data_IF_631874193876
#
_entry.id   IF_631874193876
#
_cell.length_a   1.000
_cell.length_b   1.000
_cell.length_c   1.000
_cell.angle_alpha   90.00
_cell.angle_beta   90.00
_cell.angle_gamma   90.00
#
_symmetry.space_group_name_H-M   'P 1'
#
loop_
_entity.id
_entity.type
_entity.pdbx_description
1 polymer ?
#
# COMPACT_ATOMS: atom_id res chain seq x y z
N UNK A 1 -1.18 71.11 17.30
CA UNK A 1 -1.23 71.00 15.38
C UNK A 1 -0.41 69.71 15.55
N UNK A 2 -1.03 68.47 15.14
CA UNK A 2 -0.55 67.34 14.37
C UNK A 2 -0.91 65.70 15.28
N UNK A 3 -2.11 65.53 15.39
CA UNK A 3 -2.82 64.66 14.56
C UNK A 3 -2.01 63.13 13.98
N UNK A 4 -2.16 61.84 14.44
CA UNK A 4 -3.32 60.81 13.65
C UNK A 4 -3.77 60.23 14.98
N UNK A 5 -4.63 59.64 14.54
CA UNK A 5 -5.76 58.22 14.62
C UNK A 5 -5.32 57.25 14.24
N UNK A 6 -5.39 56.10 14.99
CA UNK A 6 -4.78 54.60 14.29
C UNK A 6 -5.30 53.36 15.12
N UNK A 7 -6.59 53.09 15.68
CA UNK A 7 -6.83 52.14 15.94
C UNK A 7 -7.27 51.05 15.01
N UNK A 8 -6.51 49.93 14.96
CA UNK A 8 -7.36 49.13 13.82
C UNK A 8 -6.71 47.15 13.98
N UNK A 9 -7.77 47.36 14.86
CA UNK A 9 -8.13 45.67 15.47
C UNK A 9 -6.95 44.58 15.00
N UNK A 10 -6.07 44.21 15.69
CA UNK A 10 -6.05 42.93 15.23
C UNK A 10 -7.29 41.79 15.71
N UNK A 11 -7.36 40.95 14.47
CA UNK A 11 -8.64 39.97 14.64
C UNK A 11 -8.05 38.66 15.18
N UNK A 12 -8.83 38.53 16.36
CA UNK A 12 -8.92 37.42 17.03
C UNK A 12 -9.42 35.85 16.43
N UNK A 13 -8.22 35.27 15.47
CA UNK A 13 -8.49 34.08 14.90
C UNK A 13 -7.90 33.08 15.74
N UNK A 14 -8.08 32.59 17.25
CA UNK A 14 -7.70 31.26 18.08
C UNK A 14 -8.46 30.14 17.82
N UNK A 15 -8.80 29.94 16.60
CA UNK A 15 -9.15 28.81 15.83
C UNK A 15 -7.98 27.67 15.77
N UNK A 16 -8.40 26.83 17.12
CA UNK A 16 -7.30 25.58 16.96
C UNK A 16 -7.22 24.46 15.65
N UNK A 17 -6.95 24.88 14.79
CA UNK A 17 -6.77 23.68 13.79
C UNK A 17 -6.14 22.49 14.63
N UNK A 18 -6.67 21.12 14.28
CA UNK A 18 -5.75 19.80 15.33
C UNK A 18 -4.56 19.74 13.96
N UNK A 19 -3.51 19.80 14.67
CA UNK A 19 -2.39 19.75 12.84
C UNK A 19 -2.34 17.73 13.13
N UNK A 20 -3.20 17.53 13.40
CA UNK A 20 -2.95 15.55 13.61
C UNK A 20 -4.00 15.17 12.96
N UNK A 21 -4.15 14.99 11.72
CA UNK A 21 -4.55 14.16 10.49
C UNK A 21 -3.75 13.38 10.25
N UNK A 22 -3.24 12.59 11.16
CA UNK A 22 -1.97 11.50 10.59
C UNK A 22 -3.15 10.21 9.52
N UNK A 23 -2.48 10.80 8.48
CA UNK A 23 -3.56 9.91 7.28
C UNK A 23 -3.57 8.30 7.99
N UNK A 24 -4.78 7.73 7.96
CA UNK A 24 -4.77 6.39 8.35
C UNK A 24 -4.18 5.75 7.48
N UNK A 25 -4.70 6.22 6.19
CA UNK A 25 -4.00 5.35 4.80
C UNK A 25 -2.42 5.42 5.12
N UNK A 26 -1.56 5.96 5.46
CA UNK A 26 -0.34 5.94 5.68
C UNK A 26 0.55 5.03 6.40
N UNK A 27 -0.58 4.68 7.57
CA UNK A 27 0.03 3.62 8.52
C UNK A 27 -0.44 2.24 7.75
N UNK A 28 -1.38 2.03 7.33
CA UNK A 28 -1.76 0.84 6.66
C UNK A 28 -0.59 0.69 5.49
N UNK A 29 -0.50 1.62 4.68
CA UNK A 29 0.92 1.47 3.52
C UNK A 29 2.01 0.60 4.29
N UNK A 30 2.38 1.78 5.60
CA UNK A 30 3.62 1.38 6.09
C UNK A 30 3.84 -0.22 6.71
N UNK A 31 2.81 -0.61 7.44
CA UNK A 31 2.32 -1.77 8.20
C UNK A 31 2.12 -3.02 6.85
N UNK A 32 1.66 -2.69 5.99
CA UNK A 32 1.77 -3.66 4.41
C UNK A 32 3.24 -3.94 3.98
N UNK A 33 4.11 -2.46 3.85
CA UNK A 33 5.54 -2.36 3.65
C UNK A 33 6.00 -3.37 3.99
N UNK A 34 6.53 -3.12 5.49
CA UNK A 34 6.90 -4.21 6.72
C UNK A 34 6.76 -5.56 6.64
N UNK A 35 5.49 -5.87 6.19
CA UNK A 35 4.30 -7.36 6.37
C UNK A 35 5.25 -8.13 4.99
N UNK A 36 5.25 -7.17 3.54
CA UNK A 36 5.61 -8.20 2.29
C UNK A 36 6.83 -7.90 2.82
N UNK A 37 7.84 -7.24 3.13
CA UNK A 37 9.22 -7.25 2.97
C UNK A 37 10.00 -8.40 4.23
N UNK A 38 8.71 -9.16 4.86
CA UNK A 38 9.20 -9.69 5.73
C UNK A 38 9.06 -11.16 5.68
N UNK A 39 7.34 -11.56 4.69
CA UNK A 39 6.65 -12.40 4.42
C UNK A 39 7.07 -12.87 2.66
N UNK A 40 6.79 -11.99 2.32
CA UNK A 40 6.23 -12.18 0.34
C UNK A 40 7.63 -11.72 -0.35
N UNK A 41 8.45 -10.63 0.44
CA UNK A 41 9.41 -10.76 -1.07
C UNK A 41 10.46 -11.29 -1.30
N UNK A 42 10.98 -12.45 -0.34
CA UNK A 42 11.84 -13.54 -0.68
C UNK A 42 11.34 -14.43 -2.00
N UNK A 43 10.15 -14.42 -2.25
CA UNK A 43 9.82 -15.17 -3.11
C UNK A 43 8.68 -14.10 -4.70
N UNK A 44 7.91 -13.20 -4.31
CA UNK A 44 8.24 -11.97 -4.57
C UNK A 44 8.40 -11.20 -5.82
N UNK A 45 9.75 -10.97 -5.04
CA UNK A 45 10.88 -9.82 -5.03
C UNK A 45 10.57 -8.65 -4.86
N UNK A 46 11.66 -7.67 -4.70
CA UNK A 46 11.97 -6.13 -4.03
C UNK A 46 11.10 -5.47 -5.16
N UNK A 47 10.48 -5.84 -6.32
CA UNK A 47 10.24 -5.30 -7.66
C UNK A 47 8.35 -5.67 -7.55
N UNK A 48 8.55 -6.68 -7.14
CA UNK A 48 6.63 -7.31 -7.16
C UNK A 48 6.23 -8.12 -8.61
N UNK A 49 8.18 -8.18 -8.97
CA UNK A 49 8.26 -9.00 -10.38
C UNK A 49 7.84 -10.28 -10.47
N UNK A 50 7.48 -10.94 -9.38
CA UNK A 50 8.03 -12.75 -8.78
C UNK A 50 9.08 -12.85 -9.53
N UNK A 51 10.36 -12.54 -9.55
CA UNK A 51 11.80 -12.84 -9.14
C UNK A 51 12.24 -12.89 -7.73
N UNK A 52 11.93 -12.59 -7.19
CA UNK A 52 12.70 -13.16 -5.65
C UNK A 52 13.65 -14.49 -5.41
N UNK A 53 14.46 -14.34 -4.34
CA UNK A 53 15.77 -14.98 -5.02
C UNK A 53 15.15 -16.63 -4.30
N UNK A 54 14.06 -17.08 -3.99
CA UNK A 54 13.27 -18.18 -4.22
C UNK A 54 12.62 -19.04 -5.35
N UNK A 55 12.18 -17.69 -6.17
CA UNK A 55 11.44 -17.57 -7.46
C UNK A 55 11.76 -19.09 -8.42
N UNK A 56 12.79 -19.08 -8.59
CA UNK A 56 13.59 -19.97 -9.63
C UNK A 56 13.76 -21.32 -8.99
N UNK A 57 13.27 -21.51 -7.44
CA UNK A 57 13.61 -22.76 -7.10
C UNK A 57 11.65 -23.54 -6.93
N UNK A 58 10.82 -22.50 -7.23
CA UNK A 58 9.01 -22.99 -7.16
C UNK A 58 8.69 -23.10 -8.45
N UNK A 59 8.08 -24.48 -8.75
CA UNK A 59 7.22 -25.12 -9.85
C UNK A 59 5.87 -23.84 -10.40
N UNK A 60 5.97 -23.46 -10.84
CA UNK A 60 4.76 -22.44 -11.07
C UNK A 60 5.15 -20.98 -11.29
N UNK A 61 6.31 -20.26 -10.66
CA UNK A 61 6.40 -18.94 -10.18
C UNK A 61 5.70 -18.13 -9.69
N UNK A 62 6.52 -17.42 -8.27
CA UNK A 62 5.11 -16.19 -8.09
C UNK A 62 4.51 -15.13 -9.39
N UNK A 63 3.52 -14.99 -9.04
CA UNK A 63 2.55 -14.07 -9.62
C UNK A 63 3.81 -12.87 -9.83
N UNK A 64 3.89 -11.88 -11.03
CA UNK A 64 4.39 -10.44 -11.33
C UNK A 64 3.17 -9.78 -10.64
N UNK A 65 3.60 -8.97 -10.26
CA UNK A 65 2.28 -7.44 -9.60
C UNK A 65 2.76 -6.92 -10.37
N UNK A 66 3.29 -6.67 -11.33
CA UNK A 66 3.66 -5.39 -12.35
C UNK A 66 2.96 -5.76 -13.78
N UNK A 67 2.46 -6.63 -13.97
CA UNK A 67 1.40 -7.35 -15.06
C UNK A 67 0.62 -6.91 -14.52
N UNK A 68 -0.30 -5.73 -15.56
CA UNK A 68 -1.65 -5.58 -15.67
C UNK A 68 -2.79 -6.30 -15.73
N UNK A 69 -2.21 -7.58 -16.18
CA UNK A 69 -3.41 -9.01 -16.34
C UNK A 69 -3.92 -9.65 -14.95
N UNK A 70 -2.72 -9.64 -14.16
CA UNK A 70 -2.75 -9.48 -12.56
C UNK A 70 -3.61 -9.06 -12.14
N UNK A 71 -4.11 -7.56 -12.10
CA UNK A 71 -5.27 -6.56 -11.93
C UNK A 71 -6.50 -6.79 -12.20
N UNK A 72 -6.88 -7.44 -13.13
CA UNK A 72 -8.08 -7.82 -13.73
C UNK A 72 -9.06 -8.68 -12.79
N UNK A 73 -10.33 -8.32 -12.56
CA UNK A 73 -11.28 -8.68 -11.68
C UNK A 73 -11.17 -8.20 -10.20
N UNK A 74 -11.91 -9.72 -9.39
CA UNK A 74 -11.64 -8.96 -7.85
C UNK A 74 -10.34 -9.12 -7.38
N UNK A 75 -9.54 -8.20 -7.88
CA UNK A 75 -8.19 -9.01 -7.34
C UNK A 75 -7.56 -8.73 -5.81
N UNK A 76 -8.58 -7.91 -4.67
CA UNK A 76 -8.74 -7.70 -3.55
C UNK A 76 -9.28 -9.30 -2.68
N UNK A 77 -10.15 -9.63 -3.50
CA UNK A 77 -10.76 -11.45 -2.74
C UNK A 77 -9.82 -12.48 -3.25
N UNK A 78 -8.98 -12.62 -4.50
CA UNK A 78 -7.72 -13.07 -4.98
C UNK A 78 -6.56 -13.44 -3.83
N UNK A 79 -6.51 -12.07 -3.61
CA UNK A 79 -4.96 -11.91 -2.75
C UNK A 79 -5.61 -12.28 -1.12
N UNK A 80 -6.58 -12.13 -0.71
CA UNK A 80 -7.10 -12.29 0.85
C UNK A 80 -7.20 -14.05 0.70
N UNK A 81 -8.00 -14.60 -0.07
CA UNK A 81 -8.37 -15.81 -0.27
C UNK A 81 -6.90 -17.13 -0.46
N UNK A 82 -5.83 -16.34 -1.12
CA UNK A 82 -4.31 -16.85 -1.90
C UNK A 82 -3.65 -16.34 -0.09
N UNK A 83 -3.42 -15.98 0.48
CA UNK A 83 -2.99 -14.88 1.61
C UNK A 83 -3.25 -16.16 2.63
N UNK A 84 -4.68 -16.51 2.52
CA UNK A 84 -5.45 -17.13 4.10
C UNK A 84 -4.90 -18.54 3.72
N UNK A 85 -5.52 -19.51 2.27
CA UNK A 85 -5.25 -20.51 1.95
C UNK A 85 -3.69 -21.57 1.57
N UNK A 86 -3.36 -20.48 0.66
CA UNK A 86 -2.10 -20.62 0.00
C UNK A 86 -2.49 -21.44 -1.21
N UNK A 87 -1.50 -21.38 -2.42
CA UNK A 87 -1.92 -21.62 -3.20
C UNK A 87 -0.32 -22.03 -3.82
N UNK A 88 -0.78 -23.60 -4.88
CA UNK A 88 0.54 -23.81 -5.25
C UNK A 88 1.55 -24.20 -4.36
N UNK A 89 2.82 -23.79 -4.61
CA UNK A 89 4.00 -23.68 -3.48
C UNK A 89 3.76 -22.27 -3.00
N UNK A 90 2.80 -21.32 -2.97
CA UNK A 90 2.45 -20.58 -2.11
C UNK A 90 2.04 -21.13 -0.55
N UNK A 91 2.74 -20.77 0.26
CA UNK A 91 1.92 -21.06 1.64
C UNK A 91 0.70 -20.36 2.36
N UNK A 92 0.07 -21.35 2.97
CA UNK A 92 -1.09 -20.28 3.87
C UNK A 92 -0.34 -19.60 5.13
N UNK A 93 -0.75 -18.28 5.39
CA UNK A 93 0.22 -17.83 6.52
C UNK A 93 -1.16 -17.34 7.17
N UNK A 94 -0.98 -17.10 8.66
CA UNK A 94 -1.65 -16.53 9.93
C UNK A 94 -1.62 -15.36 9.81
N UNK A 95 -2.84 -14.28 9.20
CA UNK A 95 -2.35 -13.07 9.32
C UNK A 95 -3.83 -12.66 9.16
N UNK A 96 -4.06 -11.55 10.55
CA UNK A 96 -5.30 -11.08 10.14
C UNK A 96 -5.75 -10.42 9.22
N UNK A 97 -7.01 -9.98 9.13
CA UNK A 97 -7.77 -9.29 7.98
C UNK A 97 -6.95 -8.07 7.55
N UNK A 98 -6.87 -7.48 8.41
CA UNK A 98 -6.17 -6.06 9.03
C UNK A 98 -4.63 -6.03 8.08
N UNK A 99 -4.14 -6.95 8.59
CA UNK A 99 -2.44 -7.13 8.24
C UNK A 99 -2.97 -7.29 6.74
N UNK A 100 -3.53 -8.41 5.85
CA UNK A 100 -4.14 -8.97 4.71
C UNK A 100 -3.98 -7.38 3.96
N UNK A 101 -4.96 -6.64 4.35
CA UNK A 101 -5.39 -5.65 3.72
C UNK A 101 -4.26 -4.34 3.53
N UNK A 102 -3.70 -4.78 4.50
CA UNK A 102 -2.41 -3.60 4.67
C UNK A 102 -1.16 -3.98 3.17
N UNK A 103 -1.20 -5.21 3.35
CA UNK A 103 -0.56 -6.02 2.30
C UNK A 103 -0.95 -6.21 1.01
N UNK A 104 -2.29 -5.92 0.88
CA UNK A 104 -3.14 -5.81 -0.08
C UNK A 104 -3.06 -4.52 -0.76
N UNK A 105 -2.95 -3.26 -0.22
CA UNK A 105 -2.44 -2.01 -0.13
C UNK A 105 -1.39 -1.58 -0.87
N UNK A 106 -0.06 -2.26 0.30
CA UNK A 106 1.18 -1.99 -0.30
C UNK A 106 1.46 -2.14 -1.46
N UNK A 107 0.93 -4.14 -1.98
CA UNK A 107 1.24 -4.04 -3.36
C UNK A 107 0.52 -3.47 -4.17
N UNK A 108 -0.95 -3.09 -4.48
CA UNK A 108 -2.15 -2.18 -5.05
C UNK A 108 -1.09 -0.91 -5.36
N UNK A 109 -0.57 -0.08 -4.08
CA UNK A 109 0.00 0.97 -4.21
C UNK A 109 1.83 0.99 -4.81
N UNK A 110 2.47 0.07 -4.77
CA UNK A 110 3.82 0.42 -5.47
C UNK A 110 3.63 -0.91 -6.85
N UNK A 111 3.29 -1.54 -7.04
CA UNK A 111 3.67 -2.20 -8.14
C UNK A 111 3.02 -2.34 -9.04
N UNK A 112 1.27 -1.88 -8.98
CA UNK A 112 -0.17 -1.97 -9.98
C UNK A 112 0.63 -0.45 -10.83
N UNK A 113 1.19 -1.21 -12.57
CA UNK A 113 1.19 0.30 -13.13
C UNK A 113 0.20 0.96 -13.50
N UNK A 114 0.10 2.06 -13.52
CA UNK A 114 -1.04 3.06 -14.04
C UNK A 114 -1.76 2.89 -15.38
N UNK A 115 -2.99 2.58 -15.75
CA UNK A 115 -3.31 2.17 -17.38
C UNK A 115 -2.83 2.98 -18.39
N UNK A 116 -1.88 2.52 -19.39
CA UNK A 116 -0.98 3.07 -20.22
C UNK A 116 -2.32 3.26 -21.00
N UNK A 117 -2.96 4.44 -21.25
CA UNK A 117 -3.42 5.27 -22.31
C UNK A 117 -2.58 4.77 -23.76
N UNK A 118 -2.77 3.96 -24.42
CA UNK A 118 -2.34 3.96 -25.54
C UNK A 118 -2.62 5.21 -26.35
N UNK A 119 -1.43 6.31 -26.95
CA UNK A 119 -1.69 7.11 -27.42
C UNK A 119 -2.24 7.04 -29.27
#
# INVERSE_FOLDING_TARGET
MKNVSGYAAVVLVLGAVPLLATSVGGEKYDAGRRLYANKCQFCHGIRGDGKGPAAEALLGHPVDFTDAAFWKGDVTKKIYETITHGKQMMPAFDLKSDDITAITRYISHTFKKAPQHDK
#
